data_IF_601535680745
#
_entry.id   IF_601535680745
#
_cell.length_a   1.000
_cell.length_b   1.000
_cell.length_c   1.000
_cell.angle_alpha   90.00
_cell.angle_beta   90.00
_cell.angle_gamma   90.00
#
_symmetry.space_group_name_H-M   'P 1'
#
loop_
_entity.id
_entity.type
_entity.pdbx_description
1 polymer ?
#
# COMPACT_ATOMS: atom_id res chain seq x y z
N UNK A 1 47.06 38.01 -29.24
CA UNK A 1 45.96 38.62 -27.89
C UNK A 1 44.50 38.49 -28.22
N UNK A 2 44.08 37.78 -27.66
CA UNK A 2 42.37 37.71 -27.67
C UNK A 2 41.46 36.51 -28.50
N UNK A 3 41.80 35.45 -27.70
CA UNK A 3 41.08 34.52 -27.57
C UNK A 3 39.78 34.30 -26.59
N UNK A 4 39.38 35.70 -25.89
CA UNK A 4 37.94 35.15 -24.99
C UNK A 4 37.08 36.12 -25.80
N UNK A 5 35.84 34.72 -25.98
CA UNK A 5 34.11 35.31 -26.67
C UNK A 5 34.70 34.20 -27.37
N UNK A 6 33.43 32.81 -26.70
CA UNK A 6 32.43 32.08 -26.80
C UNK A 6 32.17 31.43 -26.14
N UNK A 7 33.02 31.31 -24.54
CA UNK A 7 32.33 31.01 -23.22
C UNK A 7 31.40 31.23 -23.13
N UNK A 8 31.60 32.67 -22.88
CA UNK A 8 29.80 33.14 -22.56
C UNK A 8 28.59 32.70 -22.90
N UNK A 9 28.57 32.26 -24.58
CA UNK A 9 27.70 31.37 -25.44
C UNK A 9 27.42 30.25 -25.78
N UNK A 10 28.63 29.34 -24.91
CA UNK A 10 28.21 28.14 -24.90
C UNK A 10 27.87 27.71 -23.48
N UNK A 11 28.40 28.53 -22.49
CA UNK A 11 27.79 28.83 -21.02
C UNK A 11 26.02 28.86 -21.05
N UNK A 12 25.31 30.28 -22.01
CA UNK A 12 24.47 30.46 -22.39
C UNK A 12 23.50 29.21 -23.19
N UNK A 13 24.17 27.88 -23.82
CA UNK A 13 23.76 27.45 -24.44
C UNK A 13 23.63 25.84 -23.88
N UNK A 14 24.25 25.82 -22.91
CA UNK A 14 24.47 24.98 -21.85
C UNK A 14 23.35 25.14 -20.37
N UNK A 15 22.28 26.43 -20.64
CA UNK A 15 21.01 26.12 -20.31
C UNK A 15 20.08 25.24 -20.99
N UNK A 16 21.27 24.19 -20.21
CA UNK A 16 20.14 22.10 -20.54
C UNK A 16 18.74 22.50 -20.01
N UNK A 17 17.45 22.92 -20.35
CA UNK A 17 16.73 22.84 -19.68
C UNK A 17 16.87 21.63 -18.29
N UNK A 18 17.25 22.85 -16.47
CA UNK A 18 16.89 22.11 -15.53
C UNK A 18 15.25 21.77 -15.59
N UNK A 19 14.74 20.00 -15.72
CA UNK A 19 13.67 19.73 -15.87
C UNK A 19 13.18 20.48 -14.45
N UNK A 20 12.00 21.49 -15.13
CA UNK A 20 11.44 22.42 -13.97
C UNK A 20 11.33 21.55 -12.55
N UNK A 21 12.43 21.85 -11.71
CA UNK A 21 12.57 21.33 -10.38
C UNK A 21 11.09 21.82 -9.95
N UNK A 22 10.61 22.63 -10.08
CA UNK A 22 8.90 22.89 -9.28
C UNK A 22 8.04 21.88 -9.77
N UNK A 23 8.15 21.87 -11.18
CA UNK A 23 7.42 20.86 -12.19
C UNK A 23 7.36 19.29 -11.60
N UNK A 24 8.76 18.82 -11.05
CA UNK A 24 9.03 17.90 -10.54
C UNK A 24 8.66 17.50 -9.24
N UNK A 25 8.37 18.40 -8.47
CA UNK A 25 8.00 18.65 -7.20
C UNK A 25 6.44 18.80 -6.99
N UNK A 26 5.76 19.97 -8.15
CA UNK A 26 4.48 19.17 -8.13
C UNK A 26 3.99 18.28 -8.59
N UNK A 27 4.43 17.45 -9.33
CA UNK A 27 3.92 16.07 -9.31
C UNK A 27 4.27 14.95 -8.72
N UNK A 28 5.53 14.92 -7.63
CA UNK A 28 5.76 14.36 -6.20
C UNK A 28 4.89 14.65 -4.99
N UNK A 29 4.25 16.10 -5.26
CA UNK A 29 3.37 16.55 -4.28
C UNK A 29 2.29 15.60 -4.20
N UNK A 30 1.55 15.68 -6.14
CA UNK A 30 0.56 15.28 -6.75
C UNK A 30 0.09 14.09 -5.77
N UNK A 31 0.99 13.05 -6.45
CA UNK A 31 1.65 11.38 -6.31
C UNK A 31 1.08 11.18 -4.29
N UNK A 32 1.45 11.79 -4.00
CA UNK A 32 1.91 11.87 -2.23
C UNK A 32 0.36 12.49 -2.11
N UNK A 33 -0.33 13.42 -2.37
CA UNK A 33 -1.76 13.49 -2.27
C UNK A 33 -2.91 12.37 -2.38
N UNK A 34 -2.31 11.99 -3.78
CA UNK A 34 -3.49 10.56 -4.14
C UNK A 34 -3.10 9.20 -3.61
N UNK A 35 -2.02 8.96 -3.52
CA UNK A 35 -1.42 8.13 -2.18
C UNK A 35 -2.56 8.55 -1.13
N UNK A 36 -2.37 9.52 -0.49
CA UNK A 36 -2.59 9.51 0.97
C UNK A 36 -4.24 9.46 0.58
N UNK A 37 -4.76 10.30 -0.31
CA UNK A 37 -6.49 9.59 -0.22
C UNK A 37 -6.56 8.17 -0.61
N UNK A 38 -5.65 7.08 -1.21
CA UNK A 38 -6.08 6.36 -0.56
C UNK A 38 -5.97 5.76 0.10
N UNK A 39 -4.93 5.69 1.37
CA UNK A 39 -5.18 5.30 2.27
C UNK A 39 -6.02 5.77 3.34
N UNK A 40 -7.08 6.75 3.44
CA UNK A 40 -7.63 7.57 4.24
C UNK A 40 -8.97 6.10 3.62
N UNK A 41 -9.38 6.43 2.01
CA UNK A 41 -10.65 5.41 1.98
C UNK A 41 -9.81 4.23 2.37
N UNK A 42 -9.21 3.45 2.45
CA UNK A 42 -8.58 2.22 2.89
C UNK A 42 -9.07 1.83 4.02
N UNK A 43 -8.79 3.00 4.60
CA UNK A 43 -8.23 3.15 6.11
C UNK A 43 -10.26 3.41 7.05
N UNK A 44 -10.71 4.16 6.03
CA UNK A 44 -12.28 4.56 6.70
C UNK A 44 -13.12 2.98 6.06
N UNK A 45 -12.48 2.27 4.78
CA UNK A 45 -13.31 1.38 4.02
C UNK A 45 -13.25 -0.47 5.54
N UNK A 46 -11.97 0.10 5.82
CA UNK A 46 -11.70 -1.24 6.99
C UNK A 46 -12.64 -0.74 8.00
N UNK A 47 -12.63 0.80 8.91
CA UNK A 47 -12.95 0.64 9.89
C UNK A 47 -14.30 0.67 9.63
N UNK A 48 -15.40 0.56 8.48
CA UNK A 48 -16.43 0.60 8.13
C UNK A 48 -16.74 -1.26 8.45
N UNK A 49 -16.05 -2.20 7.98
CA UNK A 49 -16.30 -3.52 7.93
C UNK A 49 -16.01 -4.18 9.37
N UNK A 50 -15.19 -3.19 9.79
CA UNK A 50 -15.07 -3.74 11.20
C UNK A 50 -16.21 -3.45 12.00
N UNK A 51 -16.42 -1.75 11.59
CA UNK A 51 -18.07 -1.90 12.77
C UNK A 51 -19.32 -2.29 12.46
N UNK A 52 -18.94 -3.00 11.00
CA UNK A 52 -20.35 -4.18 10.68
C UNK A 52 -20.05 -5.70 11.29
N UNK A 53 -18.29 -6.38 11.23
CA UNK A 53 -18.45 -7.35 12.15
C UNK A 53 -18.50 -7.04 13.40
N UNK A 54 -18.81 -6.17 14.10
CA UNK A 54 -19.22 -5.53 15.83
C UNK A 54 -20.37 -6.06 15.51
N UNK A 55 -21.36 -4.57 15.01
CA UNK A 55 -22.79 -4.99 14.49
C UNK A 55 -23.22 -6.59 14.43
N UNK A 56 -23.11 -7.34 13.30
CA UNK A 56 -23.02 -8.42 13.63
C UNK A 56 -23.05 -9.60 14.86
N UNK A 57 -22.00 -9.27 15.35
CA UNK A 57 -21.42 -10.61 16.66
C UNK A 57 -22.78 -9.74 17.60
N UNK A 58 -23.03 -8.28 18.17
CA UNK A 58 -24.34 -8.64 18.83
C UNK A 58 -25.46 -8.39 18.53
N UNK A 59 -25.82 -8.30 17.26
CA UNK A 59 -26.95 -8.98 16.52
C UNK A 59 -27.37 -10.34 16.48
N UNK A 60 -25.81 -11.37 16.17
CA UNK A 60 -26.20 -12.68 16.11
C UNK A 60 -26.38 -13.22 17.23
N UNK A 61 -24.77 -13.21 17.78
CA UNK A 61 -24.79 -13.45 19.23
C UNK A 61 -24.22 -14.60 19.20
N UNK A 62 -23.09 -14.90 18.59
CA UNK A 62 -22.21 -16.25 18.42
C UNK A 62 -22.33 -17.01 19.87
N UNK A 63 -22.78 -18.49 19.93
CA UNK A 63 -23.01 -19.03 21.11
C UNK A 63 -21.20 -19.24 21.11
N UNK A 64 -20.86 -19.98 20.18
CA UNK A 64 -19.76 -21.11 20.11
C UNK A 64 -18.65 -20.17 20.31
N UNK A 65 -17.38 -20.71 20.84
CA UNK A 65 -16.76 -20.14 20.61
C UNK A 65 -15.17 -20.21 19.73
N UNK A 66 -15.40 -20.82 18.57
CA UNK A 66 -14.68 -20.85 17.39
C UNK A 66 -15.52 -19.81 16.61
N UNK A 67 -17.05 -18.98 16.38
CA UNK A 67 -16.85 -17.72 15.67
C UNK A 67 -16.70 -16.56 16.48
N UNK A 68 -16.61 -16.44 18.03
CA UNK A 68 -15.90 -15.51 18.78
C UNK A 68 -14.73 -14.87 18.65
N UNK A 69 -13.66 -16.09 18.66
CA UNK A 69 -12.12 -16.26 18.38
C UNK A 69 -12.34 -16.13 16.91
N UNK A 70 -12.93 -16.30 16.09
CA UNK A 70 -13.22 -16.11 14.47
C UNK A 70 -12.98 -13.98 14.02
N UNK A 71 -13.87 -13.49 14.77
CA UNK A 71 -14.38 -12.36 14.92
C UNK A 71 -13.15 -11.25 15.53
N UNK A 72 -12.77 -12.03 16.54
CA UNK A 72 -11.83 -11.30 17.31
C UNK A 72 -10.33 -11.18 16.15
N UNK A 73 -9.64 -12.44 15.78
CA UNK A 73 -9.25 -12.31 14.85
C UNK A 73 -8.79 -11.97 13.38
N UNK A 74 -10.71 -11.32 12.85
CA UNK A 74 -10.65 -10.62 12.08
C UNK A 74 -10.25 -9.28 12.52
N UNK A 75 -10.93 -9.15 13.61
CA UNK A 75 -10.79 -7.76 13.95
C UNK A 75 -8.96 -7.16 13.83
N UNK A 76 -8.88 -8.18 14.96
CA UNK A 76 -7.11 -7.81 15.06
C UNK A 76 -6.60 -7.93 13.74
N UNK A 77 -6.46 -8.44 12.97
CA UNK A 77 -5.77 -8.42 11.38
C UNK A 77 -6.10 -7.24 10.65
N UNK A 78 -7.30 -6.65 10.98
CA UNK A 78 -7.75 -5.30 10.57
C UNK A 78 -6.88 -3.92 11.62
N UNK A 79 -6.60 -3.92 12.79
CA UNK A 79 -5.92 -3.54 13.56
C UNK A 79 -4.98 -3.42 13.03
N UNK A 80 -3.95 -4.90 12.94
CA UNK A 80 -2.80 -4.67 12.69
C UNK A 80 -2.58 -4.18 11.41
N UNK A 81 -3.05 -3.75 10.46
CA UNK A 81 -3.13 -3.50 8.99
C UNK A 81 -3.26 -1.80 9.06
N UNK A 82 -4.48 -1.58 10.20
CA UNK A 82 -4.33 -0.20 10.38
C UNK A 82 -3.33 0.67 10.87
N UNK A 83 -2.69 0.07 11.93
CA UNK A 83 -1.41 0.32 13.02
C UNK A 83 -0.19 0.58 11.69
N UNK A 84 -0.12 -0.34 10.64
CA UNK A 84 0.98 -0.81 9.81
C UNK A 84 1.09 0.26 8.69
N UNK A 85 -0.60 0.30 8.14
CA UNK A 85 -0.40 1.05 7.02
C UNK A 85 -0.44 2.77 7.39
N UNK A 86 -0.86 3.20 8.89
CA UNK A 86 -1.19 4.55 9.04
C UNK A 86 0.39 4.93 9.24
N UNK A 87 1.59 4.13 10.02
CA UNK A 87 2.57 4.25 10.08
C UNK A 87 3.57 5.22 9.03
N UNK A 88 2.75 4.89 7.53
CA UNK A 88 3.54 5.46 6.80
C UNK A 88 3.27 6.86 6.19
N UNK A 89 1.99 7.63 7.19
CA UNK A 89 1.40 8.98 7.01
C UNK A 89 2.48 10.20 7.90
N UNK A 90 3.33 10.07 8.72
CA UNK A 90 4.26 10.79 8.99
C UNK A 90 5.57 10.94 8.06
N UNK A 91 5.53 9.64 7.38
CA UNK A 91 7.14 9.64 6.65
C UNK A 91 6.77 10.03 5.17
N UNK A 92 5.21 9.92 4.79
CA UNK A 92 4.94 10.42 3.46
C UNK A 92 4.49 12.33 3.70
N UNK A 93 4.12 12.67 5.38
CA UNK A 93 3.77 14.08 5.28
C UNK A 93 5.04 14.50 6.33
N UNK A 94 5.99 14.48 6.37
CA UNK A 94 7.26 15.41 7.14
C UNK A 94 7.73 16.50 5.77
N UNK A 95 7.79 17.44 6.20
CA UNK A 95 7.99 18.32 5.60
C UNK A 95 9.47 18.66 5.24
N UNK A 96 10.41 17.58 4.20
CA UNK A 96 11.38 18.02 3.90
C UNK A 96 11.84 19.28 3.05
N UNK A 97 12.01 20.32 3.65
CA UNK A 97 11.35 21.71 3.20
C UNK A 97 13.09 22.27 3.25
N UNK A 98 14.18 21.39 3.58
CA UNK A 98 15.65 22.12 3.77
C UNK A 98 16.36 20.48 3.57
N UNK A 99 17.68 20.49 3.33
CA UNK A 99 18.78 19.45 2.96
C UNK A 99 18.59 18.99 1.55
N UNK A 100 20.17 19.46 0.66
CA UNK A 100 20.63 19.07 0.33
C UNK A 100 19.83 17.62 -0.85
N UNK A 101 19.57 18.22 -2.25
CA UNK A 101 18.96 17.20 -2.74
C UNK A 101 18.99 16.49 -3.14
N UNK A 102 20.30 15.74 -3.13
CA UNK A 102 21.20 14.85 -3.42
C UNK A 102 20.76 13.44 -1.75
N UNK A 103 20.93 14.22 -0.63
CA UNK A 103 20.37 13.19 0.87
C UNK A 103 19.02 13.06 0.98
N UNK A 104 18.33 13.73 0.39
CA UNK A 104 16.84 13.74 0.45
C UNK A 104 16.46 12.92 -0.93
N UNK A 105 16.98 12.66 -2.32
CA UNK A 105 16.76 11.67 -3.04
C UNK A 105 16.94 10.22 -2.58
N UNK A 106 17.87 9.39 -1.84
CA UNK A 106 18.51 8.85 -1.39
C UNK A 106 17.56 8.29 -0.02
N UNK A 107 17.17 9.33 0.97
CA UNK A 107 16.01 8.49 2.06
C UNK A 107 14.53 8.42 1.28
N UNK A 108 14.49 9.37 0.31
CA UNK A 108 12.78 8.76 -0.57
C UNK A 108 13.16 7.33 -1.23
N UNK A 109 14.01 6.83 -1.38
CA UNK A 109 14.41 5.94 -2.11
C UNK A 109 14.31 4.24 -1.17
N UNK A 110 15.19 4.98 -0.15
CA UNK A 110 15.18 3.78 0.96
C UNK A 110 14.04 3.88 1.14
N UNK A 111 13.11 4.96 2.20
CA UNK A 111 11.98 4.67 1.96
C UNK A 111 10.93 3.76 0.99
N UNK A 112 10.85 4.28 -0.09
CA UNK A 112 10.25 3.53 -1.15
C UNK A 112 10.33 1.96 -1.24
N UNK A 113 11.47 1.77 -1.39
CA UNK A 113 11.94 0.09 -1.59
C UNK A 113 11.07 -0.57 -0.51
N UNK A 114 11.56 0.23 1.10
CA UNK A 114 10.87 -0.57 2.41
C UNK A 114 9.14 -0.25 2.06
N UNK A 115 8.95 0.16 1.51
CA UNK A 115 7.28 0.36 1.34
C UNK A 115 7.02 -1.13 0.69
N UNK A 116 7.54 -0.91 -0.79
CA UNK A 116 7.42 -2.15 -1.24
C UNK A 116 7.28 -3.35 -0.61
N UNK A 117 8.35 -3.94 -0.01
CA UNK A 117 8.68 -4.93 0.70
C UNK A 117 7.49 -5.47 2.05
N UNK A 118 7.51 -3.74 2.90
CA UNK A 118 6.22 -4.14 3.80
C UNK A 118 5.00 -4.21 3.40
N UNK A 119 4.44 -3.39 2.33
CA UNK A 119 3.38 -3.81 1.03
C UNK A 119 2.85 -5.74 1.01
N UNK A 120 4.27 -6.11 0.21
CA UNK A 120 3.90 -7.63 0.18
C UNK A 120 4.13 -8.02 0.97
N UNK A 121 4.61 -8.50 1.98
CA UNK A 121 4.97 -9.20 3.42
C UNK A 121 3.44 -9.00 3.90
N UNK A 122 3.21 -7.80 4.19
CA UNK A 122 1.92 -7.22 5.12
C UNK A 122 0.82 -7.49 4.52
N UNK A 123 0.56 -7.47 3.46
CA UNK A 123 -0.61 -7.86 2.63
C UNK A 123 -0.90 -9.07 2.34
N UNK A 124 0.42 -10.10 2.42
CA UNK A 124 0.05 -11.30 2.65
C UNK A 124 -0.29 -11.85 4.19
N UNK A 125 -0.13 -11.52 5.12
CA UNK A 125 -0.32 -12.09 6.76
C UNK A 125 -1.63 -11.35 6.69
N UNK A 126 -1.90 -10.24 6.47
CA UNK A 126 -3.20 -9.62 6.62
C UNK A 126 -4.45 -10.60 5.85
N UNK A 127 -4.22 -11.05 4.84
CA UNK A 127 -5.14 -11.83 4.29
C UNK A 127 -5.06 -13.15 4.59
N UNK A 128 -4.06 -13.91 4.75
CA UNK A 128 -4.09 -15.08 6.09
C UNK A 128 -5.03 -15.24 6.86
N UNK A 129 -4.92 -14.01 7.89
CA UNK A 129 -5.47 -13.87 8.79
C UNK A 129 -6.84 -13.27 9.27
N UNK A 130 -7.36 -12.76 7.71
CA UNK A 130 -8.95 -12.15 7.66
C UNK A 130 -9.36 -13.55 6.92
N UNK A 131 -8.74 -14.40 6.29
CA UNK A 131 -9.53 -15.74 5.51
C UNK A 131 -9.85 -16.92 6.87
N UNK A 132 -8.26 -16.79 7.75
CA UNK A 132 -8.69 -17.48 8.46
C UNK A 132 -9.56 -17.92 9.34
N UNK A 133 -10.13 -16.27 9.94
CA UNK A 133 -10.91 -15.83 10.86
C UNK A 133 -12.42 -15.66 10.39
N UNK A 134 -12.27 -15.71 8.98
CA UNK A 134 -13.96 -15.90 7.77
C UNK A 134 -14.25 -17.66 7.79
N UNK A 135 -13.41 -18.29 7.51
CA UNK A 135 -13.58 -19.60 7.86
C UNK A 135 -13.85 -20.15 9.46
N UNK A 136 -13.42 -20.11 10.09
CA UNK A 136 -13.63 -20.35 11.72
C UNK A 136 -15.10 -19.60 12.24
N UNK A 137 -15.17 -17.96 11.71
CA UNK A 137 -16.57 -17.67 11.84
C UNK A 137 -17.93 -18.56 11.24
N UNK A 138 -17.40 -19.13 9.71
CA UNK A 138 -18.51 -19.58 8.82
C UNK A 138 -18.93 -21.25 9.50
N UNK A 139 -17.95 -21.36 10.55
CA UNK A 139 -18.25 -23.05 11.08
C UNK A 139 -19.23 -23.05 11.83
N UNK A 140 -19.54 -22.01 12.35
CA UNK A 140 -20.91 -21.91 13.45
C UNK A 140 -22.20 -22.03 12.33
N UNK A 141 -22.45 -21.37 11.64
CA UNK A 141 -23.37 -20.92 10.70
C UNK A 141 -23.80 -22.64 9.72
N UNK A 142 -22.78 -22.92 9.16
CA UNK A 142 -22.54 -24.12 8.13
C UNK A 142 -23.02 -25.64 9.56
N UNK A 143 -22.44 -25.69 10.70
CA UNK A 143 -22.64 -26.57 11.31
C UNK A 143 -24.15 -26.51 11.91
N UNK A 144 -24.96 -25.71 11.52
CA UNK A 144 -26.48 -25.74 11.24
C UNK A 144 -27.14 -26.28 10.01
N UNK A 145 -26.15 -26.71 9.01
CA UNK A 145 -27.01 -26.62 7.37
C UNK A 145 -26.64 -27.79 6.96
N UNK A 146 -27.02 -28.37 5.71
CA UNK A 146 -27.08 -29.87 5.34
C UNK A 146 -25.67 -29.69 4.59
N UNK A 147 -25.23 -31.06 4.60
CA UNK A 147 -23.96 -31.30 4.18
C UNK A 147 -23.47 -30.54 2.59
N UNK A 148 -24.72 -30.24 1.82
CA UNK A 148 -24.53 -29.92 0.77
C UNK A 148 -24.57 -28.35 0.53
N UNK A 149 -25.44 -28.06 1.45
CA UNK A 149 -25.16 -26.31 1.93
C UNK A 149 -23.72 -25.61 2.40
N UNK A 150 -23.02 -26.25 3.19
CA UNK A 150 -22.04 -26.27 3.94
C UNK A 150 -20.79 -27.02 3.03
N UNK A 151 -20.80 -27.85 1.80
CA UNK A 151 -19.96 -28.34 0.97
C UNK A 151 -19.85 -26.99 0.05
N UNK A 152 -21.02 -26.45 -0.89
CA UNK A 152 -21.14 -25.39 -1.33
C UNK A 152 -20.68 -23.92 -0.77
N UNK A 153 -20.70 -23.53 0.62
CA UNK A 153 -20.82 -22.63 1.24
C UNK A 153 -18.74 -22.05 1.10
N UNK A 154 -18.45 -23.35 1.93
CA UNK A 154 -17.24 -22.97 1.60
C UNK A 154 -16.45 -23.34 0.62
N UNK A 155 -16.72 -24.38 -0.40
CA UNK A 155 -16.58 -24.31 -1.69
C UNK A 155 -16.17 -22.69 -2.52
N UNK A 156 -17.30 -22.03 -2.41
CA UNK A 156 -17.30 -21.01 -2.88
C UNK A 156 -16.59 -20.10 -2.07
N UNK A 157 -16.56 -20.06 -1.02
CA UNK A 157 -15.46 -18.96 -0.28
C UNK A 157 -14.02 -19.20 -0.22
N UNK A 158 -14.06 -20.22 -0.19
CA UNK A 158 -12.35 -20.97 -0.60
C UNK A 158 -12.02 -20.73 -2.37
N UNK A 159 -12.74 -20.97 -2.63
CA UNK A 159 -12.70 -20.84 -4.32
C UNK A 159 -12.37 -19.38 -4.39
N UNK A 160 -13.22 -18.52 -3.90
CA UNK A 160 -13.09 -16.70 -4.06
C UNK A 160 -11.47 -16.39 -3.74
N UNK A 161 -11.20 -17.05 -2.60
CA UNK A 161 -10.29 -16.72 -1.53
C UNK A 161 -8.67 -17.06 -2.41
N UNK A 162 -8.66 -18.27 -2.81
CA UNK A 162 -8.02 -18.84 -3.72
C UNK A 162 -7.50 -17.68 -4.94
N UNK A 163 -8.90 -17.55 -5.95
CA UNK A 163 -8.72 -16.37 -6.89
C UNK A 163 -8.16 -15.55 -6.59
N UNK A 164 -8.37 -14.69 -5.26
CA UNK A 164 -8.40 -13.20 -4.69
C UNK A 164 -6.06 -13.71 -4.49
N UNK A 165 -5.70 -14.54 -4.07
CA UNK A 165 -4.49 -15.08 -3.43
C UNK A 165 -4.09 -15.36 -5.12
N UNK A 166 -4.17 -15.97 -5.84
CA UNK A 166 -3.47 -16.84 -6.79
C UNK A 166 -3.27 -16.07 -8.28
N UNK A 167 -4.33 -15.21 -8.45
CA UNK A 167 -4.36 -14.26 -9.42
C UNK A 167 -4.02 -12.83 -9.05
N UNK A 168 -5.47 -12.02 -8.26
CA UNK A 168 -5.20 -10.68 -8.38
C UNK A 168 -4.04 -10.48 -7.44
N UNK A 169 -3.73 -10.70 -6.46
CA UNK A 169 -2.56 -10.48 -5.27
C UNK A 169 -1.31 -10.19 -6.03
N UNK A 170 -0.53 -11.49 -6.90
CA UNK A 170 0.45 -11.15 -7.64
C UNK A 170 0.57 -10.16 -9.06
N UNK A 171 -0.85 -10.18 -9.37
CA UNK A 171 -0.87 -8.91 -10.68
C UNK A 171 -0.84 -7.37 -9.88
N UNK A 172 -1.47 -7.48 -8.73
CA UNK A 172 -1.59 -6.16 -8.15
C UNK A 172 -0.12 -5.37 -7.70
N UNK A 173 0.59 -6.72 -6.67
CA UNK A 173 1.90 -6.57 -6.38
C UNK A 173 2.76 -6.43 -7.03
N UNK A 174 2.51 -6.96 -8.62
CA UNK A 174 3.51 -6.85 -9.32
C UNK A 174 3.47 -5.41 -10.39
N UNK A 175 2.11 -4.87 -10.15
CA UNK A 175 2.12 -3.22 -11.05
C UNK A 175 2.48 -2.27 -9.54
N UNK A 176 2.19 -2.43 -8.43
CA UNK A 176 2.94 -1.49 -8.13
C UNK A 176 4.00 -1.14 -7.70
N UNK A 177 4.99 -2.84 -8.04
CA UNK A 177 6.73 -2.90 -7.66
C UNK A 177 6.63 -2.21 -9.14
N UNK A 178 6.56 -2.32 -10.35
CA UNK A 178 6.90 -1.70 -11.44
C UNK A 178 6.40 -0.02 -11.64
N UNK A 179 5.35 0.31 -11.32
CA UNK A 179 5.35 1.31 -10.99
C UNK A 179 6.41 2.04 -9.79
N UNK A 180 6.63 1.96 -8.61
CA UNK A 180 7.21 1.90 -7.43
C UNK A 180 9.09 2.06 -8.56
N UNK A 181 9.28 1.25 -9.18
CA UNK A 181 10.52 0.68 -9.84
C UNK A 181 10.99 1.71 -10.71
N UNK A 182 9.62 2.76 -11.44
CA UNK A 182 9.94 3.35 -12.74
C UNK A 182 10.25 4.62 -12.18
N UNK A 183 9.62 4.59 -10.50
CA UNK A 183 9.61 6.20 -10.18
C UNK A 183 11.08 6.06 -9.51
N UNK A 184 11.96 4.74 -9.39
CA UNK A 184 13.35 5.19 -8.91
C UNK A 184 13.86 4.88 -9.75
N UNK A 185 13.85 4.63 -11.16
CA UNK A 185 14.63 5.10 -12.25
C UNK A 185 14.77 6.09 -12.40
N UNK A 186 13.73 6.79 -12.93
CA UNK A 186 13.67 8.51 -13.06
C UNK A 186 13.94 9.07 -11.72
N UNK A 187 14.20 8.48 -10.51
CA UNK A 187 14.92 9.29 -9.41
C UNK A 187 16.44 9.47 -9.81
N UNK A 188 17.00 7.97 -9.97
CA UNK A 188 18.16 8.00 -10.38
C UNK A 188 18.84 8.58 -11.36
N UNK A 189 18.13 8.52 -12.54
CA UNK A 189 18.71 9.37 -13.47
C UNK A 189 19.02 10.68 -13.36
N UNK A 190 17.98 11.66 -12.46
CA UNK A 190 18.22 12.81 -12.23
C UNK A 190 19.36 13.21 -11.31
N UNK A 191 19.30 12.17 -10.49
CA UNK A 191 20.70 11.99 -9.50
C UNK A 191 21.93 11.73 -10.62
N UNK A 192 22.46 10.94 -11.36
CA UNK A 192 23.30 11.10 -12.58
C UNK A 192 23.46 12.37 -13.48
N UNK A 193 22.75 13.13 -13.12
CA UNK A 193 22.87 14.87 -13.97
C UNK A 193 23.36 15.52 -13.47
N UNK A 194 22.80 15.24 -11.82
CA UNK A 194 23.69 16.17 -10.74
C UNK A 194 25.14 16.24 -10.71
N UNK A 195 25.71 14.98 -10.70
CA UNK A 195 26.82 14.25 -10.47
C UNK A 195 27.68 14.64 -11.73
#
# INVERSE_FOLDING_TARGET
MKENIHLKELWNRQQTAIPDAKGILKKAQSFQKKHLRKIIFANAALLLTSAFLIYVWNYFQPELLSSKIGIMLMVSSMLLFLTVYNQWIPLLLSNYSEINSHVYLQKMLKLKKKQAFLHRQMTSLYFMLLSSGILLYMYEYTSLMSLSAVITAYGMTVFWLALNWFYFRPKIIKKQEAHINELIDKLQEIQKQFD
#
